data_IF_831386407023
#
_entry.id   IF_831386407023
#
_cell.length_a   1.000
_cell.length_b   1.000
_cell.length_c   1.000
_cell.angle_alpha   90.00
_cell.angle_beta   90.00
_cell.angle_gamma   90.00
#
_symmetry.space_group_name_H-M   'P 1'
#
loop_
_entity.id
_entity.type
_entity.pdbx_description
1 polymer ?
#
# COMPACT_ATOMS: atom_id res chain seq x y z
N UNK A 1 13.42 41.62 -3.69
CA UNK A 1 14.18 40.21 -3.48
C UNK A 1 13.07 39.62 -2.51
N UNK A 2 13.27 38.07 -2.81
CA UNK A 2 12.80 37.26 -1.90
C UNK A 2 13.85 36.00 -1.24
N UNK A 3 13.66 35.46 -0.22
CA UNK A 3 14.64 34.33 0.62
C UNK A 3 14.17 33.06 0.05
N UNK A 4 15.00 32.00 -0.05
CA UNK A 4 14.35 30.80 -0.22
C UNK A 4 14.68 30.53 0.68
N UNK A 5 13.97 28.93 0.92
CA UNK A 5 14.01 28.63 1.96
C UNK A 5 15.41 27.41 1.80
N UNK A 6 16.69 27.28 2.99
CA UNK A 6 17.69 26.34 2.89
C UNK A 6 17.53 25.34 3.48
N UNK A 7 18.26 24.39 2.91
CA UNK A 7 18.01 22.36 3.53
C UNK A 7 19.27 22.88 4.67
N UNK A 8 18.93 21.70 4.90
CA UNK A 8 20.06 21.18 6.25
C UNK A 8 21.50 21.71 6.17
N UNK A 9 22.16 21.72 4.91
CA UNK A 9 23.24 22.13 4.29
C UNK A 9 23.35 23.14 3.45
N UNK A 10 22.70 24.07 3.45
CA UNK A 10 23.00 25.14 3.20
C UNK A 10 22.47 25.22 2.01
N UNK A 11 21.94 24.76 1.32
CA UNK A 11 21.50 24.54 -0.60
C UNK A 11 19.89 25.25 -0.52
N UNK A 12 19.70 26.43 -1.30
CA UNK A 12 18.65 26.94 -1.11
C UNK A 12 17.41 25.89 -2.46
N UNK A 13 16.39 25.73 -1.54
CA UNK A 13 15.55 25.12 -1.90
C UNK A 13 14.60 25.62 -3.12
N UNK A 14 14.55 24.61 -4.12
CA UNK A 14 13.36 25.81 -5.32
C UNK A 14 11.85 25.98 -5.17
N UNK A 15 11.55 27.16 -5.70
CA UNK A 15 10.02 27.43 -5.32
C UNK A 15 9.60 27.33 -7.28
N UNK A 16 8.23 26.48 -6.60
CA UNK A 16 7.70 26.14 -7.90
C UNK A 16 6.50 27.00 -8.02
N UNK A 17 6.30 27.69 -9.01
CA UNK A 17 5.03 28.77 -8.93
C UNK A 17 4.62 28.22 -10.71
N UNK A 18 3.75 29.07 -11.00
CA UNK A 18 2.85 29.25 -12.19
C UNK A 18 3.16 30.14 -13.27
N UNK A 19 3.24 30.03 -14.27
CA UNK A 19 3.56 31.59 -14.96
C UNK A 19 2.71 31.24 -16.38
N UNK A 20 2.25 32.93 -16.62
CA UNK A 20 0.99 32.54 -18.29
C UNK A 20 1.68 33.13 -19.27
N UNK A 21 2.30 32.57 -20.16
CA UNK A 21 3.14 33.09 -21.45
C UNK A 21 1.89 34.14 -22.05
N UNK A 22 3.02 34.97 -23.25
CA UNK A 22 1.98 36.38 -23.67
C UNK A 22 1.08 35.38 -24.59
N UNK A 23 1.67 33.74 -24.83
CA UNK A 23 0.56 33.32 -25.57
C UNK A 23 -0.40 32.57 -25.26
N UNK A 24 -0.62 33.11 -23.98
CA UNK A 24 -1.56 32.50 -23.13
C UNK A 24 -1.59 30.87 -21.94
N UNK A 25 -0.19 30.15 -22.40
CA UNK A 25 -0.22 29.16 -22.21
C UNK A 25 0.21 29.29 -20.81
N UNK A 26 -0.21 27.99 -19.53
CA UNK A 26 0.50 28.32 -18.50
C UNK A 26 1.70 26.89 -18.36
N UNK A 27 2.79 27.43 -17.64
CA UNK A 27 3.76 26.74 -17.59
C UNK A 27 4.31 26.69 -15.97
N UNK A 28 5.08 25.96 -15.38
CA UNK A 28 5.56 25.85 -14.53
C UNK A 28 7.00 25.87 -14.50
N UNK A 29 7.34 27.07 -13.14
CA UNK A 29 8.58 27.63 -13.52
C UNK A 29 8.89 26.99 -11.92
N UNK A 30 10.29 25.84 -12.12
CA UNK A 30 11.10 26.09 -10.80
C UNK A 30 12.20 27.27 -10.84
N UNK A 31 12.02 28.09 -9.63
CA UNK A 31 12.87 29.13 -9.50
C UNK A 31 13.61 29.08 -8.22
N UNK A 32 15.62 29.20 -8.53
CA UNK A 32 16.29 29.26 -7.37
C UNK A 32 16.97 30.53 -8.03
N UNK A 33 17.36 31.37 -6.65
CA UNK A 33 17.61 32.68 -6.26
C UNK A 33 18.96 32.34 -5.09
N UNK A 34 20.25 32.25 -6.00
CA UNK A 34 21.44 32.37 -5.14
C UNK A 34 22.39 33.94 -5.05
N UNK A 35 23.11 34.21 -3.80
CA UNK A 35 23.57 35.50 -3.45
C UNK A 35 25.20 35.13 -4.28
N UNK A 36 25.47 35.92 -4.78
CA UNK A 36 26.55 36.10 -6.19
C UNK A 36 27.52 37.02 -4.54
N UNK A 37 29.52 36.38 -4.72
CA UNK A 37 29.65 37.33 -3.80
C UNK A 37 31.24 37.52 -4.69
N UNK A 38 31.73 38.47 -4.43
CA UNK A 38 33.10 38.98 -4.61
C UNK A 38 33.96 38.41 -3.76
N UNK A 39 35.26 38.96 -4.77
CA UNK A 39 36.76 38.12 -4.43
C UNK A 39 36.80 38.29 -2.93
N UNK A 40 36.08 39.28 -2.05
CA UNK A 40 36.41 40.14 -0.56
C UNK A 40 34.73 39.60 -0.04
N UNK A 41 34.25 38.60 -0.60
CA UNK A 41 33.31 38.06 0.33
C UNK A 41 31.46 38.53 0.67
N UNK A 42 31.57 40.17 -0.43
CA UNK A 42 30.73 41.06 -0.24
C UNK A 42 29.53 40.23 -1.61
N UNK A 43 28.52 40.34 -0.82
CA UNK A 43 27.28 40.23 -1.94
C UNK A 43 27.38 40.85 -2.63
N UNK A 44 27.30 40.68 -4.58
CA UNK A 44 27.36 41.67 -5.65
C UNK A 44 26.30 41.42 -6.62
N UNK A 45 25.46 40.48 -5.84
CA UNK A 45 24.21 40.56 -6.60
C UNK A 45 23.56 39.26 -6.77
N UNK A 46 22.55 38.63 -7.34
CA UNK A 46 21.73 37.69 -7.13
C UNK A 46 21.69 36.59 -8.60
N UNK A 47 22.30 35.60 -8.14
CA UNK A 47 21.89 34.92 -9.77
C UNK A 47 20.96 33.78 -9.59
N UNK A 48 19.98 34.01 -10.64
CA UNK A 48 18.53 33.80 -10.56
C UNK A 48 18.78 32.45 -11.54
N UNK A 49 17.84 31.54 -11.41
CA UNK A 49 17.44 30.29 -12.33
C UNK A 49 16.49 29.76 -12.57
N UNK A 50 16.16 30.10 -13.65
CA UNK A 50 14.42 29.54 -13.87
C UNK A 50 14.34 28.81 -14.62
N UNK A 51 13.58 27.11 -14.38
CA UNK A 51 13.60 25.77 -15.23
C UNK A 51 12.17 25.65 -15.61
N UNK A 52 11.79 25.68 -16.59
CA UNK A 52 10.49 25.12 -16.79
C UNK A 52 10.67 23.78 -16.32
N UNK A 53 9.50 22.80 -15.84
CA UNK A 53 9.05 21.57 -15.12
C UNK A 53 7.92 21.51 -15.27
N UNK A 54 6.83 22.03 -16.44
CA UNK A 54 5.82 21.65 -16.42
C UNK A 54 5.23 19.98 -17.07
N UNK A 55 6.50 19.87 -17.83
CA UNK A 55 6.44 18.22 -18.01
C UNK A 55 6.80 17.62 -17.17
N UNK A 56 7.55 17.75 -16.11
CA UNK A 56 7.69 16.83 -14.77
C UNK A 56 6.49 17.11 -13.88
N UNK A 57 5.49 18.39 -13.56
CA UNK A 57 4.28 18.11 -12.87
C UNK A 57 3.46 17.18 -13.74
N UNK A 58 3.38 17.42 -15.39
CA UNK A 58 2.46 17.04 -16.03
C UNK A 58 2.72 15.27 -15.79
N UNK A 59 4.07 15.13 -15.92
CA UNK A 59 4.47 13.26 -15.76
C UNK A 59 4.45 12.40 -14.31
N UNK A 60 4.37 13.56 -13.18
CA UNK A 60 4.34 13.02 -11.36
C UNK A 60 2.89 13.14 -11.94
N UNK A 61 2.01 13.91 -11.99
CA UNK A 61 0.28 13.94 -12.14
C UNK A 61 -0.50 12.79 -12.45
N UNK A 62 -0.09 12.32 -13.67
CA UNK A 62 -0.45 11.23 -14.17
C UNK A 62 0.15 9.97 -13.82
N UNK A 63 1.25 10.05 -13.41
CA UNK A 63 1.87 8.99 -12.61
C UNK A 63 0.72 8.40 -11.10
N UNK A 64 0.61 9.63 -10.29
CA UNK A 64 -0.69 9.45 -9.28
C UNK A 64 -1.54 9.13 -9.52
N UNK A 65 -2.40 9.43 -10.71
CA UNK A 65 -3.59 9.29 -11.32
C UNK A 65 -3.64 7.71 -11.36
N UNK A 66 -2.18 7.06 -11.78
CA UNK A 66 -2.84 5.84 -12.29
C UNK A 66 -2.17 5.03 -11.53
N UNK A 67 -1.51 5.19 -10.25
CA UNK A 67 -0.85 4.28 -9.24
C UNK A 67 -2.68 4.61 -8.66
N UNK A 68 -3.52 5.77 -8.34
CA UNK A 68 -4.85 5.64 -7.85
C UNK A 68 -6.08 4.44 -8.39
N UNK A 69 -5.80 4.49 -9.67
CA UNK A 69 -6.19 3.63 -10.29
C UNK A 69 -6.59 2.36 -10.55
N UNK A 70 -5.13 1.86 -10.10
CA UNK A 70 -4.49 0.71 -9.91
C UNK A 70 -4.61 0.10 -8.73
N UNK A 71 -4.35 0.81 -7.57
CA UNK A 71 -4.90 0.62 -6.12
C UNK A 71 -6.54 0.55 -6.18
N UNK A 72 -7.50 1.49 -6.70
CA UNK A 72 -8.65 1.03 -7.31
C UNK A 72 -9.02 -0.49 -7.66
N UNK A 73 -8.60 -0.40 -8.85
CA UNK A 73 -8.80 -1.78 -9.64
C UNK A 73 -8.51 -3.10 -8.42
N UNK A 74 -7.48 -3.24 -8.15
CA UNK A 74 -6.80 -3.87 -7.03
C UNK A 74 -7.98 -3.82 -5.74
N UNK A 75 -8.54 -3.16 -4.94
CA UNK A 75 -9.38 -3.15 -4.43
C UNK A 75 -10.82 -3.96 -4.71
N UNK A 76 -11.26 -3.79 -5.77
CA UNK A 76 -11.94 -4.38 -6.88
C UNK A 76 -11.88 -5.59 -6.71
N UNK A 77 -10.90 -6.31 -7.22
CA UNK A 77 -10.79 -7.21 -7.31
C UNK A 77 -10.78 -7.83 -6.37
N UNK A 78 -10.25 -7.67 -5.10
CA UNK A 78 -10.27 -8.08 -3.38
C UNK A 78 -11.61 -8.28 -3.22
N UNK A 79 -12.33 -7.25 -3.45
CA UNK A 79 -13.87 -7.54 -2.81
C UNK A 79 -14.54 -9.06 -3.52
N UNK A 80 -14.04 -8.75 -4.37
CA UNK A 80 -14.80 -10.49 -5.58
C UNK A 80 -13.87 -11.48 -5.26
N UNK A 81 -13.03 -11.61 -4.66
CA UNK A 81 -11.91 -12.57 -4.66
C UNK A 81 -12.40 -13.11 -2.77
N UNK A 82 -13.09 -12.55 -2.47
CA UNK A 82 -13.83 -13.11 -0.70
C UNK A 82 -14.18 -14.08 -0.89
N UNK A 83 -15.40 -14.51 -1.98
CA UNK A 83 -16.83 -15.42 -1.64
C UNK A 83 -15.92 -17.02 -2.17
N UNK A 84 -15.71 -17.79 -0.99
CA UNK A 84 -15.78 -19.04 -1.33
C UNK A 84 -17.27 -19.54 -1.46
N UNK A 85 -17.29 -20.23 -2.60
CA UNK A 85 -18.21 -21.25 -2.95
C UNK A 85 -18.11 -22.35 -2.16
N UNK A 86 -19.22 -22.30 -1.18
CA UNK A 86 -19.53 -23.31 -0.54
C UNK A 86 -20.57 -24.64 -0.65
N UNK A 87 -20.91 -25.85 -0.49
CA UNK A 87 -22.15 -26.55 -0.59
C UNK A 87 -22.54 -25.93 0.26
N UNK A 88 -24.46 -25.72 0.75
CA UNK A 88 -24.73 -25.00 1.87
C UNK A 88 -25.14 -26.26 2.84
N UNK A 89 -25.58 -27.16 2.38
CA UNK A 89 -25.45 -28.95 2.89
C UNK A 89 -24.38 -29.26 4.15
N UNK A 90 -23.24 -29.90 3.05
CA UNK A 90 -22.01 -30.21 3.35
C UNK A 90 -20.94 -29.89 3.83
N UNK A 91 -20.46 -28.24 3.02
CA UNK A 91 -19.85 -27.42 3.60
C UNK A 91 -18.46 -27.52 2.54
N UNK A 92 -18.33 -28.67 1.46
CA UNK A 92 -17.49 -28.49 0.70
C UNK A 92 -17.22 -27.18 0.16
N UNK A 93 -16.03 -26.99 -0.31
CA UNK A 93 -15.62 -25.79 -1.26
C UNK A 93 -15.59 -26.12 -2.54
N UNK A 94 -15.88 -25.21 -3.88
CA UNK A 94 -15.79 -25.78 -4.60
C UNK A 94 -14.59 -24.97 -5.55
N UNK A 95 -14.14 -25.53 -6.28
CA UNK A 95 -12.42 -24.80 -6.87
C UNK A 95 -12.87 -24.36 -7.96
N UNK A 96 -11.71 -23.74 -8.93
CA UNK A 96 -11.96 -23.00 -9.98
C UNK A 96 -12.20 -23.87 -11.15
N UNK A 97 -11.85 -25.27 -10.93
CA UNK A 97 -11.85 -26.12 -11.87
C UNK A 97 -13.53 -27.17 -11.75
N UNK A 98 -13.76 -26.60 -10.91
CA UNK A 98 -15.60 -27.16 -10.77
C UNK A 98 -15.99 -28.27 -9.37
N UNK A 99 -14.85 -28.53 -9.06
CA UNK A 99 -14.30 -29.60 -8.53
C UNK A 99 -15.21 -29.50 -6.91
N UNK A 100 -15.41 -30.19 -6.09
CA UNK A 100 -15.87 -30.28 -4.41
C UNK A 100 -14.87 -30.72 -3.65
N UNK A 101 -14.51 -30.01 -3.05
CA UNK A 101 -13.09 -30.75 -2.56
C UNK A 101 -13.80 -29.95 -0.48
N UNK A 102 -12.98 -31.21 0.67
CA UNK A 102 -12.63 -30.89 1.99
C UNK A 102 -12.23 -29.28 1.77
N UNK A 103 -12.62 -28.72 3.13
CA UNK A 103 -12.21 -27.44 3.37
C UNK A 103 -10.51 -27.23 3.93
N UNK A 104 -10.45 -28.17 4.27
CA UNK A 104 -9.05 -28.31 4.89
C UNK A 104 -8.04 -28.05 3.49
N UNK A 105 -8.38 -29.11 3.07
CA UNK A 105 -7.53 -29.28 1.55
C UNK A 105 -7.48 -27.95 0.76
N UNK A 106 -8.83 -27.44 0.00
CA UNK A 106 -8.70 -25.99 -0.30
C UNK A 106 -7.76 -25.07 0.38
N UNK A 107 -7.96 -24.84 2.13
CA UNK A 107 -7.46 -23.92 2.66
C UNK A 107 -5.64 -24.27 2.49
N UNK A 108 -5.48 -25.36 2.46
CA UNK A 108 -3.63 -25.84 2.53
C UNK A 108 -3.37 -25.50 0.73
N UNK A 109 -4.00 -25.67 0.35
CA UNK A 109 -3.72 -24.99 -1.28
C UNK A 109 -3.61 -23.86 -1.58
N UNK A 110 -4.74 -22.84 -1.01
CA UNK A 110 -4.58 -21.15 -1.28
C UNK A 110 -4.44 -19.99 -0.06
N UNK A 111 -3.63 -21.22 0.60
CA UNK A 111 -2.94 -20.24 1.80
C UNK A 111 -1.64 -20.96 2.27
N UNK A 112 -1.15 -20.21 3.21
CA UNK A 112 -0.07 -20.54 4.22
C UNK A 112 -0.09 -21.59 5.16
N UNK A 113 -1.83 -21.69 6.16
CA UNK A 113 -2.68 -22.48 7.30
C UNK A 113 -1.98 -24.11 6.93
N UNK A 114 -1.35 -24.43 8.38
CA UNK A 114 -1.61 -25.81 8.17
C UNK A 114 -2.37 -26.51 9.80
N UNK A 115 -2.87 -27.31 8.96
CA UNK A 115 -3.73 -27.77 10.10
C UNK A 115 -3.50 -29.17 11.08
N UNK A 116 -3.26 -28.90 12.32
CA UNK A 116 -2.64 -29.97 13.30
C UNK A 116 -4.49 -30.88 13.57
N UNK A 117 -4.65 -32.20 13.35
CA UNK A 117 -5.68 -33.19 13.97
C UNK A 117 -5.80 -33.17 15.19
N UNK A 118 -6.36 -32.33 16.26
CA UNK A 118 -6.97 -32.32 17.56
C UNK A 118 -8.41 -32.94 17.42
N UNK A 119 -8.67 -33.62 18.34
CA UNK A 119 -10.49 -33.79 19.15
C UNK A 119 -10.43 -32.41 20.35
N UNK A 120 -11.22 -31.98 20.24
CA UNK A 120 -12.11 -30.64 21.12
C UNK A 120 -12.62 -31.50 21.92
N UNK A 121 -12.70 -30.88 23.53
CA UNK A 121 -13.37 -31.40 24.70
C UNK A 121 -14.83 -32.32 24.87
N UNK A 122 -15.69 -31.14 23.87
CA UNK A 122 -17.10 -32.49 23.63
C UNK A 122 -17.22 -33.38 22.58
N UNK A 123 -16.16 -33.21 21.70
CA UNK A 123 -16.10 -34.89 20.76
C UNK A 123 -15.31 -36.01 21.52
N UNK A 124 -14.33 -35.37 22.46
CA UNK A 124 -13.70 -36.66 23.39
C UNK A 124 -15.15 -37.35 23.84
N UNK A 125 -15.71 -36.22 24.81
CA UNK A 125 -16.63 -36.84 25.84
C UNK A 125 -17.84 -37.54 24.93
N UNK A 126 -18.02 -37.15 23.77
CA UNK A 126 -19.19 -37.47 23.08
C UNK A 126 -18.25 -39.07 22.38
N UNK A 127 -17.49 -39.13 21.59
CA UNK A 127 -16.86 -40.06 21.10
C UNK A 127 -16.04 -41.13 21.96
N UNK A 128 -15.14 -40.76 23.05
CA UNK A 128 -14.81 -41.60 24.10
C UNK A 128 -14.88 -41.12 25.58
N UNK A 129 -16.05 -41.23 26.22
CA UNK A 129 -16.54 -40.55 27.43
C UNK A 129 -15.56 -41.43 28.08
N UNK A 130 -14.84 -42.88 28.34
CA UNK A 130 -13.75 -42.72 29.64
C UNK A 130 -12.95 -42.17 29.55
N UNK A 131 -12.32 -41.61 28.38
CA UNK A 131 -10.87 -41.05 28.10
C UNK A 131 -11.27 -39.46 29.09
N UNK A 132 -12.69 -39.11 28.21
CA UNK A 132 -12.81 -37.97 28.61
C UNK A 132 -12.68 -37.54 30.24
N UNK A 133 -13.15 -38.63 31.17
CA UNK A 133 -13.54 -38.72 32.62
C UNK A 133 -12.06 -38.57 33.44
N UNK A 134 -11.53 -39.37 32.37
CA UNK A 134 -9.95 -39.54 33.01
C UNK A 134 -8.79 -38.51 32.58
N UNK A 135 -9.12 -37.54 31.62
CA UNK A 135 -7.96 -36.32 31.28
C UNK A 135 -8.98 -34.80 31.74
N UNK A 136 -9.53 -35.30 31.82
CA UNK A 136 -11.02 -33.62 32.24
C UNK A 136 -11.32 -33.65 33.68
N UNK A 137 -11.52 -34.83 34.43
CA UNK A 137 -12.60 -34.98 35.50
C UNK A 137 -11.29 -34.92 36.93
N UNK A 138 -10.10 -35.89 36.30
CA UNK A 138 -9.29 -36.16 37.84
C UNK A 138 -8.44 -34.91 37.79
N UNK A 139 -8.46 -33.63 37.53
CA UNK A 139 -7.13 -32.69 37.82
C UNK A 139 -7.91 -31.83 38.94
N UNK A 140 -9.03 -32.34 39.59
CA UNK A 140 -9.33 -31.58 40.66
C UNK A 140 -9.21 -31.89 41.84
N UNK A 141 -7.84 -32.76 42.13
CA UNK A 141 -7.19 -33.32 43.40
C UNK A 141 -5.83 -33.09 43.41
#
# INVERSE_FOLDING_TARGET
SHIHQLSAEGVPQPLDYRICTKGGEYRWISHVCRPVYDSTGKANGERVSNRDITDRKQAEKEREMLISELQKALSEIKALSGMIPICASCKKIRDDKGYWNQIESYIKDHSEAQFSHSICPDCVKKLYPEVYEKMYKNKED
#
